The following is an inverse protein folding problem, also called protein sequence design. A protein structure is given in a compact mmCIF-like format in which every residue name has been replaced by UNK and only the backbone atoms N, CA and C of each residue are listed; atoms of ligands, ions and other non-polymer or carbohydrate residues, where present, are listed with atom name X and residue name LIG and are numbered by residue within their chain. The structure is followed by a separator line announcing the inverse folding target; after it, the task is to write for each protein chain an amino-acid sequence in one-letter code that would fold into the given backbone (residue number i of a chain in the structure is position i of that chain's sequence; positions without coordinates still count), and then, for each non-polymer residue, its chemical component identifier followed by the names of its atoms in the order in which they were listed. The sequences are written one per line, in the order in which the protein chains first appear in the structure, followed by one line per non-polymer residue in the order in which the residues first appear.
data_IF_106068047450
#
_entry.id   IF_106068047450
#
_cell.length_a   1.000
_cell.length_b   1.000
_cell.length_c   1.000
_cell.angle_alpha   90.00
_cell.angle_beta   90.00
_cell.angle_gamma   90.00
#
_symmetry.space_group_name_H-M   'P 1'
#
loop_
_entity.id
_entity.type
_entity.pdbx_description
1 polymer ?
#
# COMPACT_ATOMS: atom_id res chain seq x y z
N UNK A 1 -13.44 14.68 -45.82
CA UNK A 1 -13.77 13.17 -45.09
C UNK A 1 -12.62 12.56 -45.73
N UNK A 2 -11.65 11.71 -45.53
CA UNK A 2 -10.95 10.96 -45.63
C UNK A 2 -11.04 9.46 -45.76
N UNK A 3 -11.65 9.16 -46.14
CA UNK A 3 -11.71 7.63 -45.80
C UNK A 3 -11.08 6.49 -45.32
N UNK A 4 -11.45 6.13 -44.00
CA UNK A 4 -10.34 4.82 -43.01
C UNK A 4 -10.42 3.50 -43.50
N UNK A 5 -9.52 3.99 -44.87
CA UNK A 5 -8.52 2.60 -45.41
C UNK A 5 -8.08 1.58 -44.32
N UNK A 6 -8.32 1.29 -44.14
CA UNK A 6 -7.34 0.13 -42.84
C UNK A 6 -5.95 -0.52 -43.88
N UNK A 7 -5.04 0.15 -43.76
CA UNK A 7 -3.87 -0.72 -44.44
C UNK A 7 -2.91 -1.77 -43.35
N UNK A 8 -3.12 -3.21 -44.02
CA UNK A 8 -2.48 -3.75 -43.00
C UNK A 8 -1.01 -3.84 -43.03
N UNK A 9 -0.39 -2.99 -44.10
CA UNK A 9 1.16 -2.52 -43.67
C UNK A 9 1.87 -1.80 -42.74
N UNK A 10 0.54 -0.71 -42.26
CA UNK A 10 0.96 1.01 -41.90
C UNK A 10 1.47 -0.12 -40.38
N UNK A 11 2.97 0.43 -40.15
CA UNK A 11 3.84 -0.05 -39.11
C UNK A 11 3.07 0.50 -37.91
N UNK A 12 2.31 -0.22 -36.78
CA UNK A 12 1.92 -0.16 -35.85
C UNK A 12 2.79 0.86 -34.68
N UNK A 13 3.69 1.42 -34.95
CA UNK A 13 4.36 2.33 -34.38
C UNK A 13 4.20 3.56 -34.94
N UNK A 14 3.87 3.54 -36.10
CA UNK A 14 3.49 5.36 -36.48
C UNK A 14 2.44 6.14 -35.79
N UNK A 15 1.19 4.84 -35.24
CA UNK A 15 0.18 5.61 -34.68
C UNK A 15 0.10 6.04 -33.40
N UNK A 16 1.52 5.94 -32.79
CA UNK A 16 2.09 6.45 -31.44
C UNK A 16 2.82 7.53 -31.39
N UNK A 17 2.84 8.48 -32.22
CA UNK A 17 3.79 8.95 -32.53
C UNK A 17 3.09 10.94 -31.62
N UNK A 18 1.77 10.66 -30.70
CA UNK A 18 1.67 11.57 -30.36
C UNK A 18 1.16 10.74 -28.69
N UNK A 19 2.09 9.76 -28.46
CA UNK A 19 2.33 9.88 -26.93
C UNK A 19 3.86 10.64 -26.48
N UNK A 20 3.76 11.31 -25.36
CA UNK A 20 4.62 11.46 -25.01
C UNK A 20 5.96 10.88 -24.91
N UNK A 21 6.76 10.88 -25.49
CA UNK A 21 7.87 9.93 -25.42
C UNK A 21 8.39 10.65 -24.41
N UNK A 22 8.55 9.95 -22.87
CA UNK A 22 9.06 9.93 -22.10
C UNK A 22 10.31 9.33 -22.08
N UNK A 23 11.22 10.01 -21.85
CA UNK A 23 12.46 9.61 -22.20
C UNK A 23 12.73 9.06 -20.91
N UNK A 24 13.69 7.43 -21.94
CA UNK A 24 13.77 6.15 -21.15
C UNK A 24 14.10 6.15 -19.62
N UNK A 25 15.39 7.06 -18.77
CA UNK A 25 15.36 7.69 -17.40
C UNK A 25 14.22 7.75 -16.78
N UNK A 26 13.23 8.93 -17.34
CA UNK A 26 12.06 9.22 -16.59
C UNK A 26 11.29 8.13 -16.34
N UNK A 27 10.69 7.30 -17.72
CA UNK A 27 10.18 5.64 -18.00
C UNK A 27 10.86 4.95 -17.02
N UNK A 28 12.44 4.30 -16.39
CA UNK A 28 12.92 3.55 -15.60
C UNK A 28 12.63 4.36 -14.23
N UNK A 29 12.54 5.49 -14.09
CA UNK A 29 12.43 6.16 -12.40
C UNK A 29 11.23 6.17 -12.29
N UNK A 30 9.80 6.08 -12.35
CA UNK A 30 8.82 6.18 -12.78
C UNK A 30 8.55 4.52 -11.68
N UNK A 31 9.01 3.57 -13.10
CA UNK A 31 8.98 1.90 -12.78
C UNK A 31 9.68 1.51 -11.29
N UNK A 32 10.47 2.33 -10.95
CA UNK A 32 11.07 2.59 -9.44
C UNK A 32 10.23 2.83 -8.62
N UNK A 33 9.95 4.19 -9.18
CA UNK A 33 8.81 4.22 -8.04
C UNK A 33 8.10 3.90 -7.38
N UNK A 34 6.86 3.39 -8.69
CA UNK A 34 6.18 2.46 -8.74
C UNK A 34 6.28 0.79 -7.74
N UNK A 35 7.23 0.52 -7.29
CA UNK A 35 7.96 -0.59 -6.74
C UNK A 35 8.25 0.08 -5.42
N UNK A 36 8.77 0.72 -5.06
CA UNK A 36 8.70 1.71 -3.43
C UNK A 36 7.49 1.92 -2.96
N UNK A 37 7.02 2.55 -3.82
CA UNK A 37 5.43 2.60 -2.87
C UNK A 37 4.82 1.45 -3.14
N UNK A 38 4.68 0.18 -3.48
CA UNK A 38 4.15 -1.11 -3.50
C UNK A 38 4.33 -1.65 -1.99
N UNK A 39 6.37 -1.69 -1.96
CA UNK A 39 6.92 -2.06 -1.09
C UNK A 39 6.79 -1.54 0.68
N UNK A 40 6.35 -0.21 0.25
CA UNK A 40 6.46 0.68 1.34
C UNK A 40 4.97 0.80 2.10
N UNK A 41 3.77 0.38 1.22
CA UNK A 41 2.51 0.43 1.56
C UNK A 41 2.27 -1.42 2.55
N UNK A 42 3.30 -1.99 1.87
CA UNK A 42 3.36 -3.64 2.63
C UNK A 42 3.93 -3.52 4.10
N UNK A 43 4.95 -2.66 3.77
CA UNK A 43 5.69 -2.64 4.93
C UNK A 43 5.12 -2.05 6.14
N UNK A 44 4.34 -0.76 5.67
CA UNK A 44 3.32 -0.40 7.08
C UNK A 44 2.43 -1.17 7.32
N UNK A 45 1.57 -1.99 6.48
CA UNK A 45 0.55 -2.67 6.97
C UNK A 45 1.51 -3.91 7.45
N UNK A 46 2.40 -4.45 7.05
CA UNK A 46 2.88 -5.73 8.31
C UNK A 46 3.38 -4.66 9.92
N UNK A 47 3.76 -3.82 9.82
CA UNK A 47 4.25 -3.28 10.83
C UNK A 47 3.19 -2.36 11.38
N UNK A 48 2.08 -2.16 11.21
CA UNK A 48 0.61 -2.54 11.95
C UNK A 48 0.26 -3.44 12.40
N UNK A 49 0.09 -4.19 11.58
CA UNK A 49 -0.73 -6.09 11.91
C UNK A 49 0.46 -6.29 13.11
N UNK A 50 1.68 -6.26 13.22
CA UNK A 50 2.71 -6.96 14.13
C UNK A 50 2.64 -6.00 15.29
N UNK A 51 2.12 -4.23 15.43
CA UNK A 51 1.91 -3.97 16.44
C UNK A 51 0.59 -4.11 16.74
N UNK A 52 -0.16 -4.24 16.55
CA UNK A 52 -1.82 -4.98 17.12
C UNK A 52 -1.80 -5.97 17.75
N UNK A 53 -1.00 -7.07 16.97
CA UNK A 53 -1.03 -8.79 17.39
C UNK A 53 0.12 -8.63 18.85
N UNK A 54 1.26 -7.89 18.84
CA UNK A 54 1.83 -7.95 20.54
C UNK A 54 0.76 -7.33 21.00
N UNK A 55 -0.11 -5.93 20.87
CA UNK A 55 -0.65 -5.55 22.10
C UNK A 55 -1.67 -6.42 22.16
N UNK A 56 -2.40 -7.43 21.45
CA UNK A 56 -3.75 -8.27 21.59
C UNK A 56 -2.47 -9.44 22.45
N UNK A 57 -1.85 -9.92 22.14
CA UNK A 57 -1.06 -11.14 22.94
C UNK A 57 -0.68 -10.14 24.62
N UNK A 58 -0.56 -8.77 24.61
CA UNK A 58 0.09 -8.19 25.94
C UNK A 58 -1.54 -8.26 26.52
N UNK A 59 -2.24 -7.84 26.03
CA UNK A 59 -3.59 -6.83 27.12
C UNK A 59 -4.42 -8.42 26.69
N UNK A 60 -4.58 -8.98 27.87
CA UNK A 60 -5.56 -10.29 28.40
C UNK A 60 -6.68 -9.29 28.44
N UNK A 61 -7.53 -9.23 28.26
CA UNK A 61 -8.64 -8.71 29.12
C UNK A 61 -8.73 -9.41 30.58
N UNK A 62 -8.95 -8.60 31.36
CA UNK A 62 -9.42 -9.51 32.99
C UNK A 62 -10.54 -10.42 32.87
N UNK A 63 -10.63 -11.09 32.78
CA UNK A 63 -12.00 -11.68 33.20
C UNK A 63 -12.58 -11.38 34.63
N UNK A 64 -13.02 -10.52 34.93
CA UNK A 64 -13.61 -10.74 36.46
C UNK A 64 -14.84 -10.90 36.74
N UNK A 65 -15.09 -11.58 37.92
CA UNK A 65 -16.55 -12.27 38.13
C UNK A 65 -17.57 -11.55 39.22
N UNK A 66 -18.57 -11.20 39.11
CA UNK A 66 -19.28 -10.73 40.04
C UNK A 66 -18.88 -11.46 41.85
N UNK A 67 -18.10 -10.88 42.49
CA UNK A 67 -17.40 -11.67 43.91
C UNK A 67 -16.44 -11.67 44.17
N UNK A 68 -15.36 -11.40 42.82
CA UNK A 68 -13.56 -11.17 42.94
C UNK A 68 -13.38 -10.16 43.47
N UNK A 69 -12.01 -10.09 44.38
CA UNK A 69 -11.31 -10.10 45.22
C UNK A 69 -10.43 -8.90 44.39
N UNK A 70 -10.94 -7.68 43.71
CA UNK A 70 -9.42 -6.88 43.00
C UNK A 70 -8.59 -6.14 43.10
N UNK A 71 -7.78 -5.92 43.19
CA UNK A 71 -6.88 -4.75 43.56
C UNK A 71 -6.42 -3.87 42.48
N UNK A 72 -7.18 -2.64 42.37
CA UNK A 72 -6.91 -1.52 42.03
C UNK A 72 -5.94 -0.54 42.20
N UNK A 73 -4.99 -0.85 41.74
CA UNK A 73 -3.77 0.23 41.79
C UNK A 73 -4.05 1.85 41.12
N UNK A 74 -4.18 2.62 41.94
CA UNK A 74 -4.17 4.41 41.74
C UNK A 74 -2.92 4.62 40.80
N UNK A 75 -2.04 3.97 41.32
CA UNK A 75 -0.40 4.46 40.80
C UNK A 75 -0.55 5.38 39.14
N UNK A 76 -1.52 4.84 38.12
CA UNK A 76 -1.20 5.68 36.48
C UNK A 76 -2.69 6.58 36.42
N UNK A 77 -3.51 6.48 37.28
CA UNK A 77 -4.63 7.81 37.55
C UNK A 77 -4.26 8.97 37.97
N UNK A 78 -3.50 9.99 37.39
CA UNK A 78 -3.48 11.07 37.69
C UNK A 78 -4.44 12.07 37.08
#
# INVERSE_FOLDING_TARGET
MLEKAWNPRLPADTLRKDLIEIHPTASRFKIMLDKVKHNTKQSMNDAFDYAKQKWDKSHKIPDFKVGDLVLVSTLNFQ
#
